data_IF_430429206091
#
_entry.id   IF_430429206091
#
_cell.length_a   1.000
_cell.length_b   1.000
_cell.length_c   1.000
_cell.angle_alpha   90.00
_cell.angle_beta   90.00
_cell.angle_gamma   90.00
#
_symmetry.space_group_name_H-M   'P 1'
#
loop_
_entity.id
_entity.type
_entity.pdbx_description
1 polymer ?
#
# COMPACT_ATOMS: atom_id res chain seq x y z
N UNK A 1 16.83 7.14 3.30
CA UNK A 1 15.39 7.05 3.46
C UNK A 1 14.17 6.91 2.29
N UNK A 2 14.23 8.36 1.68
CA UNK A 2 13.56 9.01 0.81
C UNK A 2 13.79 8.17 -0.72
N UNK A 3 14.34 7.92 -0.96
CA UNK A 3 15.03 7.35 -2.08
C UNK A 3 14.52 5.68 -2.14
N UNK A 4 14.60 4.63 -1.08
CA UNK A 4 14.17 3.37 -0.91
C UNK A 4 12.29 3.68 -0.92
N UNK A 5 11.63 4.67 -0.01
CA UNK A 5 10.53 4.74 -0.37
C UNK A 5 9.91 4.61 -1.71
N UNK A 6 10.73 5.75 -2.45
CA UNK A 6 10.19 5.96 -3.78
C UNK A 6 10.35 4.69 -4.33
N UNK A 7 11.30 4.14 -4.47
CA UNK A 7 11.30 2.84 -5.39
C UNK A 7 11.17 1.63 -4.97
N UNK A 8 10.84 1.08 -3.71
CA UNK A 8 10.46 -0.26 -3.39
C UNK A 8 8.90 -0.01 -2.72
N UNK A 9 8.52 0.82 -1.99
CA UNK A 9 7.21 1.32 -1.84
C UNK A 9 6.19 2.36 -2.31
N UNK A 10 6.70 2.14 -3.27
CA UNK A 10 5.39 2.92 -4.16
C UNK A 10 4.66 2.19 -5.37
N UNK A 11 3.30 2.34 -5.45
CA UNK A 11 2.66 0.90 -6.38
C UNK A 11 2.78 1.55 -7.55
N UNK A 12 3.59 2.90 -8.32
CA UNK A 12 3.12 3.55 -9.52
C UNK A 12 5.46 3.29 -9.83
N UNK A 13 5.60 2.56 -10.43
CA UNK A 13 6.67 3.02 -11.28
C UNK A 13 6.98 3.53 -12.40
N UNK A 14 6.00 3.91 -13.20
CA UNK A 14 5.90 4.74 -14.22
C UNK A 14 4.61 5.82 -13.79
N UNK A 15 4.54 7.20 -14.12
CA UNK A 15 3.85 7.85 -13.93
C UNK A 15 3.38 8.41 -14.98
N UNK A 16 2.24 7.73 -15.76
CA UNK A 16 1.90 7.85 -17.16
C UNK A 16 0.52 8.41 -16.72
N UNK A 17 -0.34 9.51 -17.86
CA UNK A 17 -1.43 10.30 -17.57
C UNK A 17 -2.08 8.79 -17.01
N UNK A 18 -3.04 7.48 -17.14
CA UNK A 18 -3.62 6.74 -16.63
C UNK A 18 -3.18 6.60 -14.80
N UNK A 19 -2.02 6.41 -14.79
CA UNK A 19 -1.45 5.77 -13.21
C UNK A 19 -1.46 7.53 -12.65
N UNK A 20 -1.32 8.81 -12.99
CA UNK A 20 -1.69 9.58 -12.38
C UNK A 20 -3.11 9.96 -12.38
N UNK A 21 -3.97 9.71 -13.26
CA UNK A 21 -5.66 9.80 -12.92
C UNK A 21 -6.32 8.72 -11.44
N UNK A 22 -5.80 7.46 -11.82
CA UNK A 22 -5.91 6.87 -10.48
C UNK A 22 -5.09 6.83 -9.30
N UNK A 23 -4.15 7.41 -9.54
CA UNK A 23 -3.64 8.13 -7.61
C UNK A 23 -4.26 9.12 -7.66
N UNK A 24 -4.57 10.27 -8.17
CA UNK A 24 -5.07 11.43 -7.74
C UNK A 24 -6.73 11.16 -7.20
N UNK A 25 -7.25 9.95 -7.98
CA UNK A 25 -9.00 9.39 -7.37
C UNK A 25 -8.42 9.09 -5.93
N UNK A 26 -7.64 8.12 -6.16
CA UNK A 26 -7.19 7.40 -4.80
C UNK A 26 -6.96 8.18 -3.37
N UNK A 27 -6.04 9.08 -4.17
CA UNK A 27 -5.25 10.52 -3.16
C UNK A 27 -6.91 11.23 -2.35
N UNK A 28 -7.52 11.63 -3.53
CA UNK A 28 -9.14 12.13 -3.11
C UNK A 28 -9.62 11.62 -1.87
N UNK A 29 -10.16 10.30 -2.07
CA UNK A 29 -10.54 9.34 -1.58
C UNK A 29 -9.91 9.13 -0.03
N UNK A 30 -8.70 9.83 0.17
CA UNK A 30 -8.23 9.92 1.57
C UNK A 30 -7.21 8.74 1.94
N UNK A 31 -6.12 9.29 2.73
CA UNK A 31 -5.23 7.73 3.04
C UNK A 31 -6.30 7.09 4.05
N UNK A 32 -7.01 6.88 4.46
CA UNK A 32 -7.38 6.07 5.41
C UNK A 32 -8.47 5.00 4.95
N UNK A 33 -9.16 5.25 3.67
CA UNK A 33 -9.90 5.07 2.77
C UNK A 33 -8.61 3.45 2.08
N UNK A 34 -7.55 4.57 1.68
CA UNK A 34 -6.48 3.62 0.52
C UNK A 34 -6.11 2.17 1.97
N UNK A 35 -6.20 3.29 3.38
CA UNK A 35 -4.50 1.73 3.65
C UNK A 35 -5.84 0.76 3.89
N UNK A 36 -6.93 1.21 4.29
CA UNK A 36 -8.21 -0.19 4.72
C UNK A 36 -7.96 -1.07 3.17
N UNK A 37 -8.31 -0.64 2.19
CA UNK A 37 -8.40 -0.98 0.73
C UNK A 37 -7.10 -1.99 0.41
N UNK A 38 -6.26 -0.97 0.14
CA UNK A 38 -4.97 -1.94 -0.28
C UNK A 38 -4.41 -2.25 0.62
N UNK A 39 -4.39 -1.87 1.60
CA UNK A 39 -3.42 -2.38 2.86
C UNK A 39 -4.86 -3.98 3.85
N UNK A 40 -5.72 -3.38 4.22
CA UNK A 40 -6.13 -4.59 4.85
C UNK A 40 -7.26 -5.02 4.02
N UNK A 41 -7.83 -4.89 3.11
CA UNK A 41 -8.77 -5.96 2.27
C UNK A 41 -8.33 -6.49 1.32
N UNK A 42 -7.26 -6.25 0.64
CA UNK A 42 -6.71 -6.64 -0.52
C UNK A 42 -5.16 -7.50 0.18
N UNK A 43 -4.26 -7.11 1.05
CA UNK A 43 -3.50 -7.77 1.36
C UNK A 43 -4.01 -8.43 2.60
N UNK A 44 -4.35 -7.72 3.93
CA UNK A 44 -4.43 -8.29 5.18
C UNK A 44 -5.28 -9.58 5.40
N UNK A 45 -6.93 -9.06 4.60
CA UNK A 45 -8.10 -10.68 4.50
C UNK A 45 -6.85 -11.70 4.14
N UNK A 46 -6.60 -11.25 2.92
CA UNK A 46 -5.97 -12.57 2.02
C UNK A 46 -5.24 -13.28 2.36
N UNK A 47 -3.93 -12.74 3.29
CA UNK A 47 -3.11 -13.02 3.91
C UNK A 47 -3.86 -14.24 4.99
N UNK A 48 -4.58 -13.39 6.06
CA UNK A 48 -5.29 -14.21 7.16
C UNK A 48 -6.08 -15.01 6.60
N UNK A 49 -6.84 -15.28 5.99
CA UNK A 49 -7.59 -16.52 5.14
C UNK A 49 -6.50 -17.39 4.80
N UNK A 50 -5.11 -16.94 4.26
CA UNK A 50 -4.43 -18.07 3.88
C UNK A 50 -3.78 -18.96 4.78
N UNK A 51 -3.53 -18.14 5.84
CA UNK A 51 -3.02 -19.13 6.72
C UNK A 51 -3.72 -19.62 7.72
N UNK A 52 -5.55 -18.93 7.86
CA UNK A 52 -6.32 -19.69 8.67
C UNK A 52 -6.61 -20.97 8.00
N UNK A 53 -6.53 -21.04 6.81
CA UNK A 53 -6.90 -22.19 5.95
C UNK A 53 -5.79 -23.47 6.03
N UNK A 54 -3.99 -22.71 5.96
CA UNK A 54 -3.39 -23.59 5.90
C UNK A 54 -3.37 -24.39 7.98
N UNK A 55 -3.83 -23.29 8.90
CA UNK A 55 -3.79 -24.23 10.13
C UNK A 55 -4.79 -25.20 10.42
N UNK A 56 -5.81 -25.03 9.58
CA UNK A 56 -7.04 -25.61 9.58
C UNK A 56 -6.76 -26.91 9.42
N UNK A 57 -6.07 -27.21 7.89
CA UNK A 57 -5.37 -28.44 7.42
C UNK A 57 -4.45 -29.38 8.17
N UNK A 58 -3.65 -28.28 9.21
CA UNK A 58 -3.10 -29.08 10.03
C UNK A 58 -3.28 -29.84 11.22
N UNK A 59 -4.85 -29.38 11.65
CA UNK A 59 -5.98 -29.38 13.00
C UNK A 59 -4.92 -28.87 14.38
N UNK A 60 -4.54 -27.91 13.81
CA UNK A 60 -3.59 -27.14 15.08
C UNK A 60 -4.51 -26.12 15.37
N UNK A 61 -5.31 -25.48 15.73
CA UNK A 61 -6.37 -24.16 15.40
C UNK A 61 -7.05 -24.62 16.98
N UNK A 62 -6.81 -23.48 17.99
CA UNK A 62 -7.31 -23.11 19.37
C UNK A 62 -8.15 -21.96 18.33
N UNK A 63 -9.44 -21.15 18.93
CA UNK A 63 -9.80 -20.14 18.80
C UNK A 63 -9.14 -19.19 19.20
N UNK A 64 -8.10 -18.54 20.12
CA UNK A 64 -7.60 -17.51 20.24
C UNK A 64 -5.94 -17.87 19.04
N UNK A 65 -6.04 -18.74 18.77
CA UNK A 65 -4.82 -18.94 17.69
C UNK A 65 -5.33 -17.73 16.65
N UNK A 66 -6.32 -18.35 15.97
CA UNK A 66 -6.85 -17.50 15.08
C UNK A 66 -7.06 -16.26 15.50
N UNK A 67 -7.63 -15.94 16.58
CA UNK A 67 -7.21 -14.22 17.40
C UNK A 67 -6.38 -13.75 16.70
N UNK A 68 -4.99 -14.32 17.63
CA UNK A 68 -3.61 -13.85 17.14
C UNK A 68 -3.17 -13.54 15.74
N UNK A 69 -3.67 -14.88 14.63
CA UNK A 69 -3.33 -14.57 13.32
C UNK A 69 -3.80 -13.42 12.91
N UNK A 70 -4.82 -13.49 13.37
CA UNK A 70 -5.69 -12.06 12.24
C UNK A 70 -5.33 -10.81 13.30
N UNK A 71 -5.15 -10.34 14.76
CA UNK A 71 -4.51 -9.48 14.72
C UNK A 71 -3.20 -9.25 14.43
N UNK A 72 -2.18 -10.10 14.13
CA UNK A 72 -1.04 -9.46 13.45
C UNK A 72 -0.95 -9.22 12.43
N UNK A 73 -1.67 -9.82 11.28
CA UNK A 73 -1.96 -9.41 9.94
C UNK A 73 -2.68 -8.20 9.45
N UNK A 74 -3.87 -7.97 10.69
CA UNK A 74 -4.70 -6.44 11.05
C UNK A 74 -3.27 -5.41 11.21
N UNK A 75 -2.50 -5.48 12.10
CA UNK A 75 -1.44 -4.28 12.17
C UNK A 75 -0.44 -4.33 11.16
N UNK A 76 -0.37 -5.88 10.47
CA UNK A 76 1.05 -5.84 9.84
C UNK A 76 0.52 -5.22 8.39
N UNK A 77 -1.02 -5.14 7.56
CA UNK A 77 -2.08 -5.18 6.81
C UNK A 77 -2.13 -3.41 7.05
N UNK A 78 -2.21 -2.87 8.01
CA UNK A 78 -2.22 -1.60 8.56
C UNK A 78 -0.67 -0.41 8.10
N UNK A 79 0.39 -1.18 8.95
CA UNK A 79 1.73 -0.54 8.94
C UNK A 79 1.61 -0.84 6.94
N UNK A 80 1.92 -1.69 6.15
CA UNK A 80 2.03 -1.77 4.90
C UNK A 80 0.98 -0.80 4.16
N UNK A 81 -0.19 -0.47 4.31
CA UNK A 81 -0.87 0.16 3.54
C UNK A 81 -0.49 1.79 4.30
N UNK A 82 -0.31 2.08 5.31
CA UNK A 82 0.61 3.54 5.21
C UNK A 82 2.01 3.64 4.66
N UNK A 83 2.98 2.58 4.77
CA UNK A 83 4.47 2.53 4.23
C UNK A 83 4.30 2.89 2.93
N UNK A 84 3.15 2.16 1.60
CA UNK A 84 2.60 2.18 0.66
C UNK A 84 2.41 3.42 0.29
N UNK A 85 1.25 4.11 0.61
CA UNK A 85 0.52 5.46 0.70
C UNK A 85 1.70 6.18 0.92
N UNK A 86 2.47 6.53 2.20
CA UNK A 86 4.03 7.41 2.14
C UNK A 86 4.44 7.21 0.90
N UNK A 87 5.25 6.37 0.32
CA UNK A 87 5.98 5.77 -0.60
C UNK A 87 5.62 6.12 -2.16
N UNK A 88 4.56 6.07 -2.39
CA UNK A 88 3.54 6.49 -3.46
C UNK A 88 3.61 7.77 -3.55
N UNK A 89 3.39 8.84 -2.20
CA UNK A 89 2.75 10.31 -2.32
C UNK A 89 4.43 10.60 -2.49
N UNK A 90 5.37 10.17 -1.89
CA UNK A 90 6.80 10.86 -2.09
C UNK A 90 7.37 10.64 -3.95
N UNK A 91 6.70 9.54 -4.52
CA UNK A 91 7.30 9.13 -5.91
C UNK A 91 6.45 10.27 -6.73
N UNK A 92 5.19 10.36 -6.17
CA UNK A 92 3.61 11.01 -7.23
C UNK A 92 4.89 12.54 -7.15
N UNK A 93 5.29 13.27 -5.77
CA UNK A 93 5.71 14.54 -5.66
C UNK A 93 7.12 14.76 -6.30
N UNK A 94 8.05 13.71 -6.40
CA UNK A 94 8.73 14.03 -7.32
C UNK A 94 8.99 13.81 -8.43
N UNK A 95 7.77 13.27 -8.85
CA UNK A 95 7.33 13.10 -10.57
C UNK A 95 6.88 14.72 -10.75
N UNK A 96 6.36 15.35 -10.02
CA UNK A 96 5.50 16.59 -10.53
C UNK A 96 6.79 17.74 -10.67
N UNK A 97 7.71 17.80 -9.40
CA UNK A 97 8.54 18.44 -9.48
C UNK A 97 9.91 18.40 -10.40
N UNK A 98 9.83 17.17 -10.92
CA UNK A 98 10.80 16.66 -12.10
C UNK A 98 10.55 17.44 -13.58
N UNK A 99 8.97 17.02 -13.81
CA UNK A 99 8.46 17.91 -14.91
C UNK A 99 8.41 19.18 -14.56
N UNK A 100 7.70 20.02 -13.94
CA UNK A 100 8.04 21.58 -13.45
C UNK A 100 9.33 22.32 -13.71
N UNK A 101 10.55 21.77 -13.52
CA UNK A 101 11.70 21.70 -13.79
C UNK A 101 12.21 22.03 -15.18
N UNK A 102 11.69 20.91 -15.64
CA UNK A 102 11.69 20.78 -17.66
C UNK A 102 10.79 21.54 -18.12
N UNK A 103 9.75 21.85 -18.31
CA UNK A 103 9.18 22.94 -18.66
C UNK A 103 10.31 24.55 -18.28
N UNK A 104 10.12 24.78 -16.96
CA UNK A 104 11.06 26.13 -16.93
C UNK A 104 12.33 25.99 -17.64
N UNK A 105 12.88 25.04 -17.94
CA UNK A 105 14.09 25.12 -18.46
C UNK A 105 14.20 24.82 -20.15
N UNK A 106 12.90 25.29 -20.67
CA UNK A 106 12.86 25.35 -22.23
C UNK A 106 11.84 26.30 -22.75
N UNK A 107 11.80 27.56 -21.68
CA UNK A 107 10.98 28.42 -21.66
C UNK A 107 12.22 29.51 -21.31
#
# INVERSE_FOLDING_TARGET
MKKVLIRYCSIYQDWNDDNIEKWNSQRQSGMFKFILIEGVIKWGVTAAFLFISLKLVMNDVGKMEIMRICFIWLVASLVYGYVYWVGTTASYENYVANNKKTHDARV
#
